data_IF_188725459124
#
_entry.id   IF_188725459124
#
_cell.length_a   1.000
_cell.length_b   1.000
_cell.length_c   1.000
_cell.angle_alpha   90.00
_cell.angle_beta   90.00
_cell.angle_gamma   90.00
#
_symmetry.space_group_name_H-M   'P 1'
#
loop_
_entity.id
_entity.type
_entity.pdbx_description
1 polymer ?
#
# COMPACT_ATOMS: atom_id res chain seq x y z
N UNK A 1 -16.24 -24.36 1.86
CA UNK A 1 -16.47 -23.56 0.86
C UNK A 1 -15.48 -22.78 1.37
N UNK A 2 -14.90 -22.75 -0.49
CA UNK A 2 -13.75 -21.79 -0.70
C UNK A 2 -14.20 -20.28 -0.96
N UNK A 3 -14.07 -19.92 0.35
CA UNK A 3 -14.33 -18.03 0.35
C UNK A 3 -13.64 -17.50 -1.13
N UNK A 4 -14.50 -17.22 -1.90
CA UNK A 4 -13.23 -16.11 -3.10
C UNK A 4 -12.77 -15.02 -2.38
N UNK A 5 -10.90 -14.89 -2.53
CA UNK A 5 -10.37 -13.98 -2.16
C UNK A 5 -11.30 -13.29 -2.54
N UNK A 6 -12.16 -12.02 -1.30
CA UNK A 6 -12.28 -10.82 -2.34
C UNK A 6 -10.97 -9.68 -2.27
N UNK A 7 -10.77 -9.28 -3.67
CA UNK A 7 -9.67 -8.35 -3.90
C UNK A 7 -9.73 -7.37 -2.61
N UNK A 8 -9.28 -7.08 -2.12
CA UNK A 8 -9.59 -6.28 -1.00
C UNK A 8 -8.47 -5.21 -1.46
N UNK A 9 -8.88 -4.51 -2.03
CA UNK A 9 -8.10 -3.51 -2.54
C UNK A 9 -7.86 -2.59 -2.11
N UNK A 10 -7.58 -2.49 -0.98
CA UNK A 10 -7.33 -1.54 -0.07
C UNK A 10 -7.27 -0.27 -0.68
N UNK A 11 -7.87 0.78 -0.45
CA UNK A 11 -8.23 2.15 -0.30
C UNK A 11 -6.53 2.95 -0.45
N UNK A 12 -6.09 2.56 0.43
CA UNK A 12 -4.55 3.21 0.63
C UNK A 12 -4.24 2.87 -1.13
N UNK A 13 -4.24 1.95 -2.02
CA UNK A 13 -3.33 1.53 -3.35
C UNK A 13 -3.96 2.80 -4.06
N UNK A 14 -4.59 3.56 -3.26
CA UNK A 14 -4.92 5.15 -4.33
C UNK A 14 -4.02 5.75 -4.50
N UNK A 15 -3.86 6.07 -3.27
CA UNK A 15 -2.61 7.18 -2.80
C UNK A 15 -1.05 6.08 -2.75
N UNK A 16 -0.92 5.44 -3.03
CA UNK A 16 0.17 4.73 -3.28
C UNK A 16 0.30 3.96 -4.97
N UNK A 17 1.72 4.24 -5.22
CA UNK A 17 2.24 3.72 -6.73
C UNK A 17 2.47 2.14 -6.51
N UNK A 18 2.00 1.27 -7.07
CA UNK A 18 2.86 0.06 -7.19
C UNK A 18 4.22 -0.18 -7.98
N UNK A 19 5.56 -0.17 -7.77
CA UNK A 19 6.88 0.04 -8.29
C UNK A 19 7.29 -1.32 -8.00
N UNK A 20 7.47 -1.90 -8.78
CA UNK A 20 8.10 -3.10 -9.31
C UNK A 20 9.72 -2.93 -9.12
N UNK A 21 10.88 -3.03 -8.01
CA UNK A 21 12.02 -2.64 -8.17
C UNK A 21 12.88 -3.72 -8.35
N UNK A 22 13.85 -3.78 -9.06
CA UNK A 22 14.50 -5.78 -8.68
C UNK A 22 13.81 -6.51 -8.30
N UNK A 23 12.98 -7.45 -8.95
CA UNK A 23 11.57 -7.92 -8.71
C UNK A 23 11.18 -7.84 -7.40
N UNK A 24 11.24 -6.89 -6.38
CA UNK A 24 10.68 -6.34 -5.09
C UNK A 24 9.17 -5.84 -5.83
N UNK A 25 7.67 -5.93 -4.86
CA UNK A 25 7.32 -4.92 -4.67
C UNK A 25 7.02 -3.89 -3.94
N UNK A 26 7.18 -2.40 -4.19
CA UNK A 26 7.43 -1.29 -3.58
C UNK A 26 5.85 -0.59 -3.90
N UNK A 27 5.64 -0.02 -2.56
CA UNK A 27 4.62 0.89 -2.37
C UNK A 27 5.80 2.87 -2.63
N UNK A 28 5.44 3.09 -3.86
CA UNK A 28 6.03 4.47 -3.98
C UNK A 28 4.56 5.69 -3.29
N UNK A 29 4.74 6.50 -1.92
CA UNK A 29 3.68 7.27 -1.84
C UNK A 29 3.53 8.21 -2.72
N UNK A 30 2.64 8.85 -3.41
CA UNK A 30 2.51 9.80 -4.52
C UNK A 30 3.03 11.21 -3.85
N UNK A 31 2.38 11.65 -3.03
CA UNK A 31 2.92 12.79 -2.23
C UNK A 31 3.98 13.33 -1.49
N UNK A 32 4.94 11.98 -0.54
CA UNK A 32 5.49 12.49 -0.40
C UNK A 32 7.41 11.67 -1.05
N UNK A 33 6.69 10.72 -2.16
CA UNK A 33 7.38 9.86 -2.68
C UNK A 33 8.29 9.10 -2.35
N UNK A 34 8.10 8.62 -1.37
CA UNK A 34 8.66 7.84 0.02
C UNK A 34 8.35 6.20 -0.54
N UNK A 35 9.87 4.95 -0.65
CA UNK A 35 9.30 4.11 -1.05
C UNK A 35 9.18 2.72 -0.07
N UNK A 36 8.03 2.40 -0.01
CA UNK A 36 7.78 1.66 1.39
C UNK A 36 7.70 -0.25 0.94
N UNK A 37 7.61 -0.62 1.83
CA UNK A 37 6.82 -2.06 1.41
C UNK A 37 5.94 -2.16 0.74
N UNK A 38 5.80 -2.98 -0.30
CA UNK A 38 4.10 -3.05 -0.70
C UNK A 38 4.32 -4.52 -1.31
N UNK A 39 5.19 -5.81 -0.96
CA UNK A 39 5.25 -7.07 -0.90
C UNK A 39 3.51 -7.59 -0.38
N UNK A 40 2.87 -8.55 -1.82
CA UNK A 40 1.80 -8.77 -1.42
C UNK A 40 1.40 -9.69 -0.14
N UNK A 41 2.82 -9.86 0.70
CA UNK A 41 2.63 -11.10 1.53
C UNK A 41 2.54 -10.29 2.62
N UNK A 42 3.07 -8.36 3.06
CA UNK A 42 3.07 -7.35 4.12
C UNK A 42 1.70 -7.06 3.63
N UNK A 43 0.90 -6.95 5.20
CA UNK A 43 -0.56 -5.96 4.69
C UNK A 43 0.11 -4.68 4.99
N UNK A 44 -0.82 -4.01 4.59
CA UNK A 44 -1.01 -2.63 3.82
C UNK A 44 -1.29 -1.56 5.03
N UNK A 45 -1.04 -2.21 6.50
CA UNK A 45 -1.06 -1.57 8.06
C UNK A 45 -0.01 -0.70 7.66
N UNK A 46 0.89 -0.40 7.53
CA UNK A 46 2.00 0.61 7.41
C UNK A 46 2.06 1.55 6.49
N UNK A 47 1.65 0.83 5.36
CA UNK A 47 0.92 2.23 3.99
C UNK A 47 -0.19 3.20 4.84
N UNK A 48 -1.21 2.48 5.58
CA UNK A 48 -2.16 3.44 5.90
C UNK A 48 -1.72 4.63 7.50
N UNK A 49 -0.82 3.69 8.22
CA UNK A 49 -0.43 4.58 9.06
C UNK A 49 0.56 5.57 8.72
N UNK A 50 1.53 4.93 7.27
CA UNK A 50 1.94 6.50 7.13
C UNK A 50 1.35 7.66 6.09
N UNK A 51 -0.33 7.14 5.91
CA UNK A 51 -1.12 8.37 5.13
C UNK A 51 -1.41 9.20 6.21
N UNK A 52 -2.13 7.96 7.18
CA UNK A 52 -2.41 8.83 8.67
C UNK A 52 -1.43 10.20 9.51
N UNK A 53 -0.59 9.31 9.66
CA UNK A 53 0.83 10.01 10.32
C UNK A 53 1.17 11.31 9.11
N UNK A 54 1.90 11.09 8.34
CA UNK A 54 2.56 12.08 7.27
C UNK A 54 1.36 13.03 6.70
N UNK A 55 0.01 12.34 6.06
CA UNK A 55 -0.60 13.41 5.16
C UNK A 55 -1.79 13.67 6.20
N UNK A 56 -2.10 12.78 7.52
CA UNK A 56 -3.37 13.49 8.30
C UNK A 56 -4.24 12.76 7.59
N UNK A 57 -3.94 12.00 6.50
CA UNK A 57 -5.30 11.41 5.83
C UNK A 57 -6.20 9.83 6.19
N UNK A 58 -7.42 10.63 6.65
CA UNK A 58 -8.23 9.13 6.96
C UNK A 58 -8.75 8.51 5.40
N UNK A 59 -8.15 7.40 5.02
CA UNK A 59 -8.24 6.37 3.92
C UNK A 59 -9.42 4.97 4.30
#
# INVERSE_FOLDING_TARGET
>A
VVRPRRKLTSPVWKEFKKVKVMNRMKAKCNWCSKKLEGEPRNGTKHLLDHLKIVHGKKV
#
